data_IF_889089022283
#
_entry.id   IF_889089022283
#
_cell.length_a   1.000
_cell.length_b   1.000
_cell.length_c   1.000
_cell.angle_alpha   90.00
_cell.angle_beta   90.00
_cell.angle_gamma   90.00
#
_symmetry.space_group_name_H-M   'P 1'
#
loop_
_entity.id
_entity.type
_entity.pdbx_description
1 polymer ?
#
# COMPACT_ATOMS: atom_id res chain seq x y z
N UNK A 1 34.70 12.70 -60.32
CA UNK A 1 33.55 12.72 -59.19
C UNK A 1 33.61 12.39 -58.11
N UNK A 2 33.20 13.34 -57.49
CA UNK A 2 33.96 13.55 -55.93
C UNK A 2 32.59 12.97 -54.91
N UNK A 3 33.09 12.04 -53.87
CA UNK A 3 32.65 11.77 -53.06
C UNK A 3 32.54 12.74 -51.44
N UNK A 4 31.23 13.10 -51.02
CA UNK A 4 30.76 14.15 -49.97
C UNK A 4 31.47 13.58 -48.61
N UNK A 5 31.91 14.76 -48.25
CA UNK A 5 31.95 14.35 -46.62
C UNK A 5 30.97 14.31 -45.81
N UNK A 6 31.05 12.96 -44.99
CA UNK A 6 30.05 12.89 -44.09
C UNK A 6 30.11 13.77 -43.09
N UNK A 7 28.94 14.72 -42.89
CA UNK A 7 28.75 15.77 -41.16
C UNK A 7 29.73 14.79 -40.00
N UNK A 8 29.87 15.31 -39.52
CA UNK A 8 30.45 15.78 -37.93
C UNK A 8 28.93 15.76 -37.34
N UNK A 9 28.94 14.76 -36.33
CA UNK A 9 27.85 14.74 -35.74
C UNK A 9 28.37 15.28 -34.16
N UNK A 10 27.70 16.60 -34.07
CA UNK A 10 27.62 17.71 -32.79
C UNK A 10 27.24 16.82 -31.47
N UNK A 11 28.10 16.88 -30.26
CA UNK A 11 27.62 15.95 -29.17
C UNK A 11 26.23 16.52 -28.49
N UNK A 12 25.20 15.82 -28.38
CA UNK A 12 24.30 16.22 -27.58
C UNK A 12 24.50 16.90 -26.46
N UNK A 13 24.03 18.25 -26.32
CA UNK A 13 23.98 19.10 -25.08
C UNK A 13 23.31 18.08 -24.40
N UNK A 14 23.65 18.14 -23.29
CA UNK A 14 22.71 16.79 -21.83
C UNK A 14 22.26 18.62 -20.99
N UNK A 15 22.25 19.31 -21.34
CA UNK A 15 21.98 20.55 -20.26
C UNK A 15 20.83 21.06 -20.10
N UNK A 16 20.02 20.49 -21.16
CA UNK A 16 18.79 21.01 -20.96
C UNK A 16 17.46 20.40 -21.09
N UNK A 17 17.61 19.58 -19.65
CA UNK A 17 16.01 18.98 -19.55
C UNK A 17 16.12 18.69 -17.92
N UNK A 18 16.01 20.29 -17.38
CA UNK A 18 15.64 20.92 -16.26
C UNK A 18 14.95 22.46 -16.64
N UNK A 19 13.95 22.28 -16.75
CA UNK A 19 12.41 22.51 -16.48
C UNK A 19 11.28 22.47 -16.82
N UNK A 20 10.64 21.76 -16.18
CA UNK A 20 9.16 21.51 -16.78
C UNK A 20 8.47 21.37 -15.19
N UNK A 21 7.48 22.43 -14.82
CA UNK A 21 6.85 22.77 -13.98
C UNK A 21 7.02 21.61 -12.98
N UNK A 22 7.32 21.60 -11.15
CA UNK A 22 7.18 20.89 -10.39
C UNK A 22 5.14 21.15 -10.02
N UNK A 23 4.83 20.68 -10.65
CA UNK A 23 3.36 20.29 -9.79
C UNK A 23 3.51 19.39 -8.67
N UNK A 24 3.47 19.95 -7.49
CA UNK A 24 3.88 18.17 -6.48
C UNK A 24 3.02 16.84 -7.04
N UNK A 25 3.81 15.90 -7.12
CA UNK A 25 3.20 14.53 -7.19
C UNK A 25 1.61 14.07 -6.57
N UNK A 26 1.07 13.81 -7.47
CA UNK A 26 -0.44 13.52 -7.34
C UNK A 26 -0.89 12.36 -6.36
N UNK A 27 -0.09 11.48 -5.99
CA UNK A 27 0.24 10.23 -4.86
C UNK A 27 0.27 11.01 -3.84
N UNK A 28 1.46 12.23 -3.59
CA UNK A 28 2.38 12.85 -2.38
C UNK A 28 0.89 13.62 -1.71
N UNK A 29 -0.02 13.85 -2.86
CA UNK A 29 -0.76 15.59 -2.54
C UNK A 29 -2.18 14.22 -2.33
N UNK A 30 -2.47 13.02 -2.53
CA UNK A 30 -3.33 11.72 -1.51
C UNK A 30 -3.18 11.42 -0.63
N UNK A 31 -1.69 11.31 -0.60
CA UNK A 31 -1.16 10.87 1.27
C UNK A 31 -1.64 12.03 1.70
N UNK A 32 -1.30 13.15 1.68
CA UNK A 32 -1.01 14.32 2.52
C UNK A 32 -2.63 15.06 2.79
N UNK A 33 -4.00 14.37 1.49
CA UNK A 33 -4.79 14.46 1.94
C UNK A 33 -5.65 13.45 3.15
N UNK A 34 -5.48 12.31 2.77
CA UNK A 34 -5.79 11.30 3.78
C UNK A 34 -4.66 11.64 5.50
N UNK A 35 -3.68 11.90 5.52
CA UNK A 35 -3.06 12.10 6.67
C UNK A 35 -3.63 13.42 7.69
N UNK A 36 -3.82 14.83 6.66
CA UNK A 36 -4.59 15.56 7.35
C UNK A 36 -6.27 15.66 7.59
N UNK A 37 -6.89 14.28 6.68
CA UNK A 37 -8.36 14.13 7.33
C UNK A 37 -8.56 13.50 8.67
N UNK A 38 -9.11 14.65 9.62
CA UNK A 38 -9.82 14.12 10.87
C UNK A 38 -10.42 12.90 11.55
N UNK A 39 -11.00 12.04 10.16
CA UNK A 39 -11.04 10.66 10.19
C UNK A 39 -9.80 10.40 10.95
N UNK A 40 -9.25 10.11 9.80
CA UNK A 40 -7.93 9.36 9.32
C UNK A 40 -6.98 9.78 11.18
N UNK A 41 -6.83 10.65 11.56
CA UNK A 41 -6.53 11.21 12.98
C UNK A 41 -6.93 10.57 14.06
N UNK A 42 -8.56 10.35 14.11
CA UNK A 42 -9.22 9.76 15.03
C UNK A 42 -9.07 7.96 15.02
N UNK A 43 -8.90 8.11 14.18
CA UNK A 43 -8.94 6.09 13.65
C UNK A 43 -7.27 5.85 14.37
N UNK A 44 -6.27 6.67 13.64
CA UNK A 44 -5.04 6.41 13.89
C UNK A 44 -4.89 6.51 15.44
N UNK A 45 -5.41 7.26 16.33
CA UNK A 45 -5.08 7.48 17.44
C UNK A 45 -5.60 6.06 18.31
N UNK A 46 -6.92 5.78 18.19
CA UNK A 46 -7.63 4.86 18.42
C UNK A 46 -6.98 3.59 18.17
N UNK A 47 -6.52 3.35 17.07
CA UNK A 47 -6.07 1.80 16.21
C UNK A 47 -4.42 1.86 17.62
N UNK A 48 -3.80 2.69 17.49
CA UNK A 48 -2.27 3.14 18.73
C UNK A 48 -2.56 3.14 20.18
N UNK A 49 -3.46 3.21 20.50
CA UNK A 49 -3.75 3.65 21.98
C UNK A 49 -4.73 2.38 22.36
N UNK A 50 -5.10 1.80 22.04
CA UNK A 50 -6.24 0.29 22.32
C UNK A 50 -6.05 -0.28 23.50
N UNK A 51 -4.97 -0.77 23.48
CA UNK A 51 -4.27 -1.12 24.47
C UNK A 51 -4.63 -0.28 26.11
N UNK A 52 -4.48 0.46 25.72
CA UNK A 52 -4.34 1.54 27.26
C UNK A 52 -5.92 1.61 27.68
N UNK A 53 -6.29 2.13 26.42
CA UNK A 53 -8.00 2.45 26.28
C UNK A 53 -8.60 1.35 27.04
N UNK A 54 -8.05 -0.22 26.30
CA UNK A 54 -8.78 -1.56 26.81
C UNK A 54 -7.98 -1.74 28.65
N UNK A 55 -7.13 -1.26 28.96
CA UNK A 55 -6.72 -1.45 30.20
C UNK A 55 -7.16 -0.95 31.46
N UNK A 56 -7.72 0.33 30.88
CA UNK A 56 -8.69 1.80 31.61
C UNK A 56 -10.07 1.43 31.20
N UNK A 57 -10.37 1.14 30.59
CA UNK A 57 -12.48 0.38 30.83
C UNK A 57 -12.15 -0.98 31.82
N UNK A 58 -11.20 -1.49 31.50
CA UNK A 58 -11.21 -2.54 32.58
C UNK A 58 -11.31 -2.28 33.80
N UNK A 59 -10.22 -1.67 34.11
CA UNK A 59 -10.52 -0.35 35.48
C UNK A 59 -12.01 -0.06 35.92
N UNK A 60 -12.38 0.78 34.99
CA UNK A 60 -13.47 1.28 35.44
C UNK A 60 -14.54 0.36 35.93
N UNK A 61 -15.14 -0.96 35.20
CA UNK A 61 -16.07 -1.88 35.42
C UNK A 61 -15.83 -2.71 36.40
N UNK A 62 -13.96 -2.60 37.23
CA UNK A 62 -13.96 -3.41 38.11
C UNK A 62 -14.71 -3.11 39.53
N UNK A 63 -15.20 -3.82 40.40
CA UNK A 63 -15.86 -4.29 41.51
C UNK A 63 -15.08 -4.29 42.71
N UNK A 64 -13.46 -4.48 42.50
CA UNK A 64 -12.41 -4.30 43.67
C UNK A 64 -12.05 -3.16 43.82
N UNK A 65 -12.18 -2.59 45.30
CA UNK A 65 -11.71 -1.20 45.68
C UNK A 65 -10.57 -1.04 46.32
N UNK A 66 -10.06 -1.71 46.57
CA UNK A 66 -8.45 -1.83 47.20
C UNK A 66 -7.75 -0.86 46.39
N UNK A 67 -7.03 0.20 45.94
CA UNK A 67 -5.66 0.51 45.44
C UNK A 67 -6.95 0.87 43.73
N UNK A 68 -7.42 1.02 43.91
CA UNK A 68 -8.31 1.03 42.42
C UNK A 68 -8.30 3.03 42.25
N UNK A 69 -8.29 3.52 43.22
CA UNK A 69 -7.98 5.13 42.50
C UNK A 69 -6.34 5.06 41.90
N UNK A 70 -5.65 4.82 42.64
CA UNK A 70 -3.83 4.91 42.01
C UNK A 70 -3.92 4.45 40.42
N UNK A 71 -4.63 2.54 40.64
CA UNK A 71 -4.37 1.85 39.54
C UNK A 71 -5.58 2.71 38.27
N UNK A 72 -6.38 3.63 38.54
CA UNK A 72 -7.18 4.17 37.30
C UNK A 72 -6.13 5.71 37.18
N UNK A 73 -5.59 5.78 38.06
CA UNK A 73 -4.78 7.84 37.63
C UNK A 73 -3.48 6.76 36.71
N UNK A 74 -2.96 5.86 37.55
CA UNK A 74 -1.83 5.23 36.40
C UNK A 74 -1.91 4.88 35.27
N UNK A 75 -3.54 4.36 34.61
CA UNK A 75 -3.70 3.83 33.32
C UNK A 75 -4.07 5.32 32.62
N UNK A 76 -5.04 6.15 33.34
CA UNK A 76 -5.11 7.62 32.62
C UNK A 76 -3.34 8.03 32.17
N UNK A 77 -2.65 8.24 33.13
CA UNK A 77 -1.75 8.77 32.94
C UNK A 77 -0.47 8.35 31.93
N UNK A 78 -0.80 6.78 31.53
CA UNK A 78 -0.28 5.76 30.56
C UNK A 78 -1.01 6.47 29.40
N UNK A 79 -2.44 6.26 29.32
CA UNK A 79 -3.16 6.47 28.43
C UNK A 79 -2.77 8.02 27.56
N UNK A 80 -2.45 9.26 28.42
CA UNK A 80 -2.27 10.49 27.89
C UNK A 80 -0.72 10.37 27.47
N UNK A 81 0.43 9.63 28.05
CA UNK A 81 1.47 9.76 27.60
C UNK A 81 1.63 8.98 26.12
N UNK A 82 0.72 7.94 25.60
CA UNK A 82 0.62 7.13 24.30
C UNK A 82 -0.13 8.08 23.52
N UNK A 83 -1.23 8.78 23.93
CA UNK A 83 -2.02 9.65 23.02
C UNK A 83 -1.06 10.82 22.55
N UNK A 84 -0.07 11.07 23.34
CA UNK A 84 1.14 12.32 23.38
C UNK A 84 2.35 11.97 22.17
N UNK A 85 2.33 10.85 22.65
CA UNK A 85 3.55 9.96 21.37
C UNK A 85 2.81 9.51 20.11
N UNK A 86 2.19 9.54 20.03
CA UNK A 86 1.52 9.24 18.91
C UNK A 86 0.79 10.50 18.32
N UNK A 87 0.39 10.98 18.88
CA UNK A 87 0.17 12.54 18.36
C UNK A 87 1.66 13.22 17.65
N UNK A 88 2.40 13.17 18.42
CA UNK A 88 3.74 13.76 18.00
C UNK A 88 4.29 12.93 16.92
N UNK A 89 4.21 11.77 16.81
CA UNK A 89 4.16 10.65 14.98
C UNK A 89 3.44 11.20 14.46
N UNK A 90 2.68 11.35 14.67
CA UNK A 90 1.31 12.03 13.49
C UNK A 90 1.98 13.31 13.13
N UNK A 91 2.18 14.41 14.00
CA UNK A 91 3.01 15.11 13.38
C UNK A 91 4.21 15.37 12.39
N UNK A 92 4.94 14.38 12.94
CA UNK A 92 6.63 13.98 12.25
C UNK A 92 5.83 14.00 10.78
N UNK A 93 4.99 12.98 10.65
CA UNK A 93 4.77 12.47 9.58
C UNK A 93 4.11 13.55 8.54
N UNK A 94 3.25 14.09 8.95
CA UNK A 94 2.85 15.54 8.06
C UNK A 94 3.62 16.88 7.83
N UNK A 95 5.02 17.08 8.61
CA UNK A 95 6.03 17.52 8.84
C UNK A 95 7.26 17.06 7.49
N UNK A 96 6.88 15.72 7.52
CA UNK A 96 8.04 14.97 5.95
C UNK A 96 7.79 15.16 5.02
N UNK A 97 5.71 14.98 4.66
CA UNK A 97 5.06 14.75 3.39
C UNK A 97 5.52 16.98 3.23
N UNK A 98 5.41 17.37 3.73
CA UNK A 98 5.54 18.94 3.23
C UNK A 98 6.66 18.86 2.73
N UNK A 99 7.59 18.47 2.28
CA UNK A 99 9.12 18.21 1.70
C UNK A 99 9.23 16.78 1.42
N UNK A 100 8.51 16.24 0.19
CA UNK A 100 8.15 14.75 0.07
C UNK A 100 9.69 14.19 -0.61
N UNK A 101 10.73 12.98 -0.01
CA UNK A 101 12.09 12.61 -0.60
C UNK A 101 11.70 12.11 -1.75
N UNK A 102 12.93 12.02 -2.97
CA UNK A 102 12.32 11.20 -4.19
C UNK A 102 12.19 9.80 -3.44
N UNK A 103 12.47 9.15 -2.84
CA UNK A 103 12.44 7.99 -2.32
C UNK A 103 10.97 7.39 -1.90
N UNK A 104 10.34 8.68 -1.45
CA UNK A 104 8.70 8.72 -1.27
C UNK A 104 7.82 8.42 -2.61
N UNK A 105 8.16 9.12 -3.16
CA UNK A 105 7.70 9.68 -4.73
C UNK A 105 7.90 8.20 -5.59
N UNK A 106 8.96 7.70 -5.68
CA UNK A 106 9.06 6.53 -6.18
C UNK A 106 8.39 5.41 -5.98
N UNK A 107 8.32 5.38 -4.04
CA UNK A 107 7.57 3.74 -3.38
C UNK A 107 6.15 4.29 -4.49
N UNK A 108 5.64 5.77 -3.83
CA UNK A 108 4.31 5.85 -4.03
C UNK A 108 3.63 5.77 -5.64
N UNK A 109 4.63 5.49 -6.42
CA UNK A 109 4.72 5.15 -8.16
C UNK A 109 4.88 3.45 -8.36
N UNK A 110 5.49 2.94 -7.44
CA UNK A 110 5.33 1.50 -7.39
C UNK A 110 4.17 1.14 -7.60
N UNK A 111 2.72 1.81 -6.15
CA UNK A 111 1.33 1.40 -6.44
C UNK A 111 0.62 2.12 -7.56
N UNK A 112 -0.09 0.70 -7.97
CA UNK A 112 -1.49 1.12 -8.76
C UNK A 112 -2.65 2.18 -8.09
N UNK A 113 -3.84 1.91 -8.73
CA UNK A 113 -5.22 2.23 -8.07
C UNK A 113 -5.84 0.91 -7.59
N UNK A 114 -6.45 1.54 -6.51
CA UNK A 114 -7.57 0.40 -5.44
C UNK A 114 -8.74 1.27 -5.11
N UNK A 115 -9.82 0.59 -4.69
CA UNK A 115 -10.71 0.92 -3.79
C UNK A 115 -10.29 1.49 -2.59
N UNK A 116 -10.79 2.49 -1.68
CA UNK A 116 -10.77 2.56 -0.13
C UNK A 116 -11.21 1.48 0.42
N UNK A 117 -11.09 2.15 1.75
CA UNK A 117 -11.56 0.97 2.78
C UNK A 117 -12.60 0.99 2.72
N UNK A 118 -13.02 1.91 2.56
CA UNK A 118 -14.76 1.73 2.27
C UNK A 118 -15.64 1.19 0.91
N UNK A 119 -14.45 0.97 0.01
CA UNK A 119 -14.81 0.56 -1.25
C UNK A 119 -15.27 1.35 -2.28
N UNK A 120 -14.90 2.53 -2.51
CA UNK A 120 -15.25 3.27 -2.85
C UNK A 120 -13.72 3.99 -4.04
N UNK A 121 -14.58 4.79 -5.15
CA UNK A 121 -13.68 4.39 -6.01
C UNK A 121 -12.84 5.77 -6.17
N UNK A 122 -13.24 7.32 -5.13
CA UNK A 122 -12.94 8.45 -5.41
C UNK A 122 -13.35 9.49 -6.39
N UNK A 123 -12.87 10.55 -6.66
CA UNK A 123 -13.61 11.40 -7.50
C UNK A 123 -12.85 10.99 -8.92
N UNK A 124 -13.88 10.91 -9.62
CA UNK A 124 -13.50 10.68 -11.06
C UNK A 124 -13.41 8.67 -11.39
N UNK A 125 -13.72 8.22 -10.32
CA UNK A 125 -14.23 6.34 -10.42
C UNK A 125 -12.24 5.81 -10.91
N UNK A 126 -11.17 6.84 -10.77
CA UNK A 126 -10.10 6.19 -10.63
C UNK A 126 -9.40 5.69 -9.99
N UNK A 127 -9.85 5.36 -8.70
CA UNK A 127 -9.47 4.71 -7.52
C UNK A 127 -8.73 5.81 -6.28
N UNK A 128 -8.08 5.23 -5.77
CA UNK A 128 -6.82 5.88 -4.41
C UNK A 128 -5.71 4.81 -5.04
N UNK A 129 -4.20 5.78 -4.80
CA UNK A 129 -3.30 4.71 -4.53
C UNK A 129 -3.60 3.58 -3.72
N UNK A 130 -3.24 2.68 -4.18
CA UNK A 130 -3.07 1.40 -3.30
C UNK A 130 -2.29 1.45 -2.39
N UNK A 131 -0.53 2.36 -2.38
CA UNK A 131 0.14 2.08 -1.52
C UNK A 131 -0.54 3.03 -0.15
N UNK A 132 -1.34 4.26 -0.29
CA UNK A 132 -1.85 4.95 0.75
C UNK A 132 -3.06 4.34 0.99
N UNK A 133 -3.71 3.58 0.66
CA UNK A 133 -4.88 2.70 1.29
C UNK A 133 -4.45 1.40 1.79
N UNK A 134 -3.59 0.61 1.42
CA UNK A 134 -3.04 -0.73 1.64
C UNK A 134 -2.03 -0.29 3.33
N UNK A 135 -1.50 0.36 3.10
CA UNK A 135 -0.54 0.98 4.15
C UNK A 135 -1.14 1.58 5.02
N UNK A 136 -1.18 2.79 4.96
CA UNK A 136 -1.85 4.22 5.63
C UNK A 136 -3.20 3.76 6.19
N UNK A 137 -3.94 3.85 5.18
CA UNK A 137 -5.60 3.75 5.80
C UNK A 137 -5.65 2.26 6.23
N UNK A 138 -5.61 1.23 6.25
CA UNK A 138 -5.69 0.25 6.69
C UNK A 138 -5.14 -0.26 8.06
N UNK A 139 -3.77 0.53 8.08
CA UNK A 139 -3.09 0.40 9.29
C UNK A 139 -3.62 1.43 10.58
N UNK A 140 -4.17 2.63 9.78
CA UNK A 140 -4.69 3.46 11.28
C UNK A 140 -6.31 2.74 10.97
N UNK A 141 -7.14 2.09 9.86
CA UNK A 141 -8.07 1.71 10.41
C UNK A 141 -9.05 0.53 11.59
N UNK A 142 -8.93 1.10 12.69
CA UNK A 142 -10.02 0.04 14.03
C UNK A 142 -10.29 -1.06 13.18
N UNK A 143 -11.05 -1.01 12.47
CA UNK A 143 -11.99 -2.24 11.46
C UNK A 143 -11.17 -3.11 10.92
N UNK A 144 -10.04 -2.64 9.88
CA UNK A 144 -9.34 -3.37 9.17
C UNK A 144 -7.76 -3.79 10.11
N UNK A 145 -7.55 -2.93 10.64
CA UNK A 145 -5.92 -3.39 11.95
C UNK A 145 -6.39 -5.06 12.66
N UNK A 146 -7.54 -4.67 12.95
CA UNK A 146 -7.67 -6.03 13.85
C UNK A 146 -6.77 -7.31 13.57
N UNK A 147 -6.31 -7.63 14.63
CA UNK A 147 -5.07 -8.92 14.19
C UNK A 147 -4.45 -8.70 13.06
N UNK A 148 -4.11 -8.19 12.06
CA UNK A 148 -3.25 -8.23 10.58
C UNK A 148 -2.15 -7.21 10.54
N UNK A 149 -2.13 -6.19 11.89
CA UNK A 149 -0.87 -5.71 11.68
C UNK A 149 -0.75 -5.72 13.62
N UNK A 150 0.43 -5.83 13.85
CA UNK A 150 1.42 -5.57 15.01
C UNK A 150 1.36 -3.80 15.65
N UNK A 151 0.17 -4.14 16.70
CA UNK A 151 0.71 -2.34 17.39
C UNK A 151 1.66 -1.62 17.62
N UNK A 152 2.95 -2.18 17.55
CA UNK A 152 4.15 -2.17 17.40
C UNK A 152 4.94 -1.46 16.41
N UNK A 153 3.83 -1.54 15.05
CA UNK A 153 4.43 -0.72 13.83
C UNK A 153 3.75 0.64 13.76
N UNK A 154 4.21 1.49 14.82
CA UNK A 154 3.90 3.27 14.12
C UNK A 154 4.35 2.97 12.78
N UNK A 155 3.22 4.10 12.22
CA UNK A 155 3.32 4.13 10.96
C UNK A 155 4.36 5.72 10.53
N UNK A 156 5.69 5.42 9.63
CA UNK A 156 6.42 6.03 9.09
C UNK A 156 6.50 6.31 7.66
N UNK A 157 7.33 7.09 7.27
CA UNK A 157 7.59 7.44 5.43
C UNK A 157 8.31 6.18 5.52
N UNK A 158 9.49 5.79 6.09
CA UNK A 158 10.35 5.06 6.07
C UNK A 158 10.04 3.19 5.88
N UNK A 159 9.47 3.26 6.71
CA UNK A 159 8.60 1.66 6.88
C UNK A 159 7.45 1.40 5.54
N UNK A 160 6.94 2.44 4.82
CA UNK A 160 6.30 2.35 3.85
C UNK A 160 7.08 2.37 2.61
N UNK A 161 8.32 2.92 2.24
CA UNK A 161 9.06 2.48 1.52
C UNK A 161 9.86 1.20 1.22
N UNK A 162 10.27 0.73 2.71
CA UNK A 162 10.58 -0.67 2.74
C UNK A 162 9.98 -1.66 2.50
N UNK A 163 8.16 -1.20 3.26
CA UNK A 163 7.20 -2.06 2.89
C UNK A 163 7.27 -2.20 1.20
N UNK A 164 7.10 -1.35 0.43
CA UNK A 164 7.17 -1.46 -1.54
C UNK A 164 8.61 -1.99 -1.61
N UNK A 165 9.64 -1.53 -1.33
CA UNK A 165 10.71 -2.37 -1.79
C UNK A 165 10.42 -3.77 -1.61
N UNK A 166 10.00 -4.54 -0.42
CA UNK A 166 9.60 -5.77 0.03
C UNK A 166 8.67 -6.39 -1.29
N UNK A 167 7.93 -5.47 -1.62
CA UNK A 167 6.53 -6.19 -2.63
C UNK A 167 6.85 -5.44 -3.92
N UNK A 168 7.59 -4.93 -4.42
CA UNK A 168 8.34 -4.44 -5.30
C UNK A 168 9.44 -5.71 -5.76
N UNK A 169 10.41 -6.35 -5.18
CA UNK A 169 10.77 -7.48 -5.30
C UNK A 169 10.55 -8.79 -5.33
N UNK A 170 9.26 -8.47 -5.28
CA UNK A 170 8.71 -9.76 -5.95
C UNK A 170 8.03 -9.58 -7.19
N UNK A 171 7.53 -8.75 -7.70
CA UNK A 171 6.95 -8.59 -8.98
C UNK A 171 8.13 -8.42 -9.83
N UNK A 172 9.21 -7.96 -9.36
CA UNK A 172 10.64 -7.74 -10.33
C UNK A 172 11.22 -9.03 -10.97
N UNK A 173 10.90 -10.96 -9.66
CA UNK A 173 11.52 -11.94 -9.79
C UNK A 173 10.19 -12.69 -8.88
N UNK A 174 9.28 -13.13 -9.66
CA UNK A 174 8.20 -13.68 -9.54
C UNK A 174 8.43 -15.32 -9.72
N UNK A 175 9.01 -15.94 -10.27
CA UNK A 175 9.05 -16.55 -10.83
C UNK A 175 10.23 -17.67 -9.26
N UNK A 176 9.38 -18.62 -9.11
CA UNK A 176 9.37 -19.50 -7.61
C UNK A 176 10.59 -20.22 -7.98
N UNK A 177 11.01 -20.54 -9.24
CA UNK A 177 12.38 -21.34 -9.38
C UNK A 177 13.22 -20.51 -9.08
N UNK A 178 13.29 -19.08 -9.31
CA UNK A 178 14.82 -18.28 -8.97
C UNK A 178 13.91 -17.27 -7.93
N UNK A 179 13.09 -17.61 -7.25
CA UNK A 179 13.11 -16.65 -5.98
C UNK A 179 12.45 -17.33 -5.07
N UNK A 180 13.29 -17.97 -3.63
CA UNK A 180 13.09 -19.08 -3.38
C UNK A 180 11.76 -18.27 -2.20
N UNK A 181 11.56 -17.43 -1.98
CA UNK A 181 10.64 -16.66 -0.95
C UNK A 181 9.53 -16.86 -1.46
N UNK A 182 9.10 -17.24 -2.70
CA UNK A 182 7.85 -17.49 -3.42
C UNK A 182 7.02 -18.83 -3.05
N UNK A 183 5.98 -19.20 -2.63
CA UNK A 183 5.54 -20.61 -3.13
C UNK A 183 4.72 -20.95 -4.25
N UNK A 184 3.85 -19.78 -4.78
CA UNK A 184 3.48 -20.30 -6.02
C UNK A 184 2.94 -18.52 -6.16
N UNK A 185 3.28 -18.43 -7.88
CA UNK A 185 2.52 -17.63 -8.87
C UNK A 185 1.36 -17.74 -9.93
N UNK A 186 0.81 -17.09 -10.28
CA UNK A 186 0.05 -17.13 -11.30
C UNK A 186 -0.49 -15.63 -12.08
N UNK A 187 0.43 -16.27 -13.09
CA UNK A 187 0.20 -15.07 -14.34
C UNK A 187 -0.95 -14.94 -15.50
N UNK A 188 -1.89 -14.14 -15.39
CA UNK A 188 -3.10 -13.76 -16.25
C UNK A 188 -3.12 -12.54 -17.02
N UNK A 189 -3.29 -12.88 -18.50
CA UNK A 189 -3.02 -11.83 -19.66
C UNK A 189 -4.69 -11.98 -20.81
N UNK A 190 -4.62 -10.75 -20.81
CA UNK A 190 -6.19 -10.97 -22.04
C UNK A 190 -5.16 -10.16 -23.33
N UNK A 191 -6.39 -10.21 -24.10
CA UNK A 191 -6.70 -10.03 -25.85
C UNK A 191 -5.62 -8.96 -25.87
N UNK A 192 -5.47 -7.87 -24.89
CA UNK A 192 -5.11 -5.97 -24.99
C UNK A 192 -3.75 -6.05 -24.87
N UNK A 193 -3.15 -7.27 -24.15
CA UNK A 193 -1.48 -7.45 -23.45
C UNK A 193 -1.58 -7.05 -22.23
N UNK A 194 -2.87 -6.52 -21.20
CA UNK A 194 -2.68 -6.10 -19.83
C UNK A 194 -2.64 -7.63 -18.86
N UNK A 195 -1.68 -7.45 -17.89
CA UNK A 195 -1.69 -8.56 -17.03
C UNK A 195 -1.73 -8.91 -15.98
N UNK A 196 -1.72 -9.57 -15.30
CA UNK A 196 -2.43 -9.41 -13.81
C UNK A 196 -1.78 -11.04 -12.84
N UNK A 197 -0.65 -10.43 -12.64
CA UNK A 197 0.19 -11.17 -11.46
C UNK A 197 -0.30 -11.52 -9.96
N UNK A 198 -0.57 -13.06 -9.74
CA UNK A 198 -1.09 -13.21 -8.43
C UNK A 198 0.39 -14.32 -7.37
N UNK A 199 0.67 -13.64 -6.29
CA UNK A 199 2.07 -14.36 -5.81
C UNK A 199 1.62 -14.51 -4.56
N UNK A 200 1.69 -15.55 -4.28
CA UNK A 200 1.49 -16.36 -2.68
C UNK A 200 2.75 -16.40 -2.13
N UNK A 201 3.20 -15.68 -1.14
CA UNK A 201 4.60 -16.28 -0.15
C UNK A 201 4.59 -17.41 0.63
N UNK A 202 6.03 -17.81 0.52
CA UNK A 202 5.77 -18.87 1.85
C UNK A 202 5.64 -18.65 3.18
N UNK A 203 5.73 -17.26 3.55
CA UNK A 203 5.14 -16.50 4.56
C UNK A 203 3.80 -16.00 4.55
N UNK A 204 3.07 -16.79 3.63
CA UNK A 204 1.56 -16.40 3.36
C UNK A 204 0.93 -15.65 3.44
N UNK A 205 1.56 -14.37 2.64
CA UNK A 205 1.35 -13.33 1.94
C UNK A 205 1.06 -13.14 0.59
N UNK A 206 -0.66 -12.32 0.03
CA UNK A 206 -0.92 -12.66 -0.98
C UNK A 206 -0.33 -11.64 -1.29
N UNK A 207 -0.27 -11.23 -2.80
CA UNK A 207 0.16 -9.76 -3.33
C UNK A 207 -0.37 -10.43 -5.10
N UNK A 208 -1.03 -8.83 -5.22
CA UNK A 208 -1.83 -8.31 -6.29
C UNK A 208 -1.10 -7.37 -7.68
N UNK A 209 -0.34 -8.10 -8.25
CA UNK A 209 0.34 -7.28 -9.08
C UNK A 209 -0.68 -6.53 -10.84
N UNK A 210 -1.08 -5.88 -11.28
CA UNK A 210 -1.72 -5.50 -12.37
C UNK A 210 -0.38 -4.30 -13.17
N UNK A 211 -0.70 -4.85 -14.71
CA UNK A 211 0.45 -4.39 -15.77
C UNK A 211 -0.47 -3.90 -17.06
N UNK A 212 -0.88 -2.49 -16.97
CA UNK A 212 -1.75 -2.17 -18.54
C UNK A 212 -0.69 -2.15 -19.67
N UNK A 213 -0.87 -2.85 -20.72
CA UNK A 213 -0.11 -2.86 -21.99
C UNK A 213 1.00 -1.71 -22.28
N UNK A 214 1.51 -1.29 -22.04
CA UNK A 214 2.81 -0.47 -21.83
C UNK A 214 3.21 0.31 -20.60
N UNK A 215 2.99 0.14 -19.80
CA UNK A 215 3.01 0.23 -18.48
C UNK A 215 3.65 -0.92 -17.49
N UNK A 216 4.43 -0.31 -16.59
CA UNK A 216 5.24 -1.02 -15.77
C UNK A 216 4.14 -2.17 -14.77
N UNK A 217 4.59 -3.29 -14.25
CA UNK A 217 3.25 -4.03 -13.33
C UNK A 217 3.43 -3.07 -12.19
N UNK A 218 2.56 -2.94 -11.42
CA UNK A 218 2.34 -1.73 -9.97
C UNK A 218 1.68 -2.60 -9.20
N UNK A 219 1.53 -2.61 -7.86
CA UNK A 219 1.59 -3.39 -6.58
C UNK A 219 -0.47 -3.12 -6.60
N UNK A 220 -1.54 -3.62 -7.02
CA UNK A 220 -2.73 -3.58 -6.53
C UNK A 220 -3.46 -3.70 -5.23
N UNK A 221 -2.41 -4.77 -4.28
CA UNK A 221 -2.84 -5.24 -3.45
C UNK A 221 -2.14 -6.03 -2.50
N UNK A 222 -1.72 -6.17 -1.40
CA UNK A 222 -1.00 -7.15 -0.40
C UNK A 222 -2.14 -7.87 0.83
N UNK A 223 -2.28 -8.79 0.94
CA UNK A 223 -3.41 -9.19 1.85
C UNK A 223 -2.52 -10.56 2.76
N UNK A 224 -2.61 -10.28 4.35
CA UNK A 224 -1.53 -11.36 4.82
C UNK A 224 -1.93 -12.65 5.12
N UNK A 225 -1.36 -13.91 5.78
CA UNK A 225 -2.26 -14.84 6.50
C UNK A 225 -3.26 -15.79 5.06
N UNK A 226 -2.90 -15.53 4.12
CA UNK A 226 -3.24 -16.28 2.82
C UNK A 226 -2.87 -17.79 2.63
N UNK A 227 -3.53 -18.22 1.83
CA UNK A 227 -3.11 -19.90 1.49
C UNK A 227 -3.43 -20.25 0.21
N UNK A 228 -2.96 -21.32 -0.46
CA UNK A 228 -2.90 -21.35 -2.31
C UNK A 228 -4.19 -21.49 -1.96
N UNK A 229 -5.41 -22.37 -1.43
CA UNK A 229 -6.77 -22.52 -1.56
C UNK A 229 -7.47 -20.91 -2.32
N UNK A 230 -7.14 -19.71 -1.36
CA UNK A 230 -7.50 -18.39 -1.82
C UNK A 230 -6.73 -18.33 -2.69
N UNK A 231 -5.72 -18.29 -3.52
CA UNK A 231 -5.13 -17.66 -4.35
C UNK A 231 -5.41 -18.27 -6.07
N UNK A 232 -5.67 -19.79 -6.04
CA UNK A 232 -6.31 -20.66 -6.55
C UNK A 232 -7.96 -20.00 -7.09
N UNK A 233 -8.44 -19.99 -6.45
CA UNK A 233 -10.06 -19.35 -6.13
C UNK A 233 -9.76 -17.83 -7.03
N UNK A 234 -9.15 -17.00 -6.54
CA UNK A 234 -9.64 -15.65 -6.99
C UNK A 234 -8.97 -15.72 -8.12
N UNK A 235 -8.13 -16.63 -9.00
CA UNK A 235 -7.08 -16.81 -10.23
C UNK A 235 -7.97 -17.34 -10.91
N UNK A 236 -8.95 -18.44 -10.38
CA UNK A 236 -9.80 -18.98 -11.27
C UNK A 236 -11.08 -18.76 -11.66
N UNK A 237 -11.41 -17.18 -10.41
CA UNK A 237 -12.40 -16.64 -10.75
C UNK A 237 -12.42 -15.40 -12.01
N UNK A 238 -11.38 -15.30 -12.34
CA UNK A 238 -10.76 -14.55 -13.20
C UNK A 238 -10.83 -14.50 -14.53
N UNK A 239 -9.50 -16.19 -14.47
CA UNK A 239 -9.71 -16.82 -16.08
C UNK A 239 -11.24 -17.21 -16.24
N UNK A 240 -12.37 -17.26 -15.38
CA UNK A 240 -13.58 -18.10 -15.81
C UNK A 240 -14.54 -16.85 -16.16
N UNK A 241 -14.19 -15.57 -15.72
CA UNK A 241 -14.74 -14.34 -16.04
C UNK A 241 -15.62 -14.16 -15.20
N UNK A 242 -15.94 -14.86 -13.91
CA UNK A 242 -17.26 -14.67 -13.13
C UNK A 242 -17.70 -13.16 -12.55
N UNK A 243 -18.71 -13.09 -12.62
CA UNK A 243 -19.58 -11.63 -12.25
C UNK A 243 -18.56 -10.70 -11.52
N UNK A 244 -18.25 -11.76 -10.07
CA UNK A 244 -17.12 -11.16 -9.40
C UNK A 244 -15.79 -10.63 -9.55
N UNK A 245 -15.18 -11.03 -11.13
CA UNK A 245 -14.19 -10.87 -11.41
C UNK A 245 -14.08 -9.47 -12.25
N UNK A 246 -15.78 -9.71 -13.28
CA UNK A 246 -15.81 -8.51 -14.11
C UNK A 246 -16.07 -7.18 -13.64
N UNK A 247 -16.47 -7.37 -11.84
CA UNK A 247 -16.45 -6.32 -11.25
C UNK A 247 -15.45 -5.49 -10.68
N UNK A 248 -14.28 -5.87 -11.17
CA UNK A 248 -12.61 -5.46 -9.98
C UNK A 248 -12.33 -4.42 -10.44
N UNK A 249 -11.68 -3.76 -10.09
CA UNK A 249 -10.94 -2.45 -10.63
C UNK A 249 -9.83 -3.22 -11.22
N UNK A 250 -9.22 -2.40 -12.02
CA UNK A 250 -8.41 -2.83 -12.95
C UNK A 250 -8.51 -4.05 -13.74
N UNK A 251 -10.05 -4.68 -14.19
CA UNK A 251 -10.21 -5.77 -14.41
C UNK A 251 -9.55 -6.31 -15.94
N UNK A 252 -9.06 -7.35 -16.18
CA UNK A 252 -8.72 -7.73 -17.73
C UNK A 252 -9.73 -8.07 -18.40
N UNK A 253 -9.92 -7.75 -19.75
CA UNK A 253 -10.61 -8.02 -20.68
C UNK A 253 -11.05 -9.33 -21.15
N UNK A 254 -12.34 -10.19 -21.53
CA UNK A 254 -12.32 -11.22 -21.81
C UNK A 254 -11.75 -11.27 -23.33
N UNK A 255 -11.87 -12.25 -24.12
CA UNK A 255 -10.79 -13.72 -22.84
C UNK A 255 -9.70 -13.59 -22.28
N UNK A 256 -9.63 -14.48 -21.29
CA UNK A 256 -8.47 -14.14 -20.16
C UNK A 256 -7.75 -15.70 -20.37
N UNK A 257 -6.33 -15.55 -20.47
CA UNK A 257 -5.39 -16.66 -20.54
C UNK A 257 -4.25 -16.81 -19.48
N UNK A 258 -4.06 -17.98 -19.08
CA UNK A 258 -2.79 -17.89 -18.23
C UNK A 258 -1.54 -18.40 -18.90
N UNK A 259 -0.45 -17.73 -18.67
CA UNK A 259 0.63 -17.44 -19.26
C UNK A 259 1.68 -17.90 -18.16
N UNK A 260 2.83 -18.59 -18.60
CA UNK A 260 4.19 -19.03 -18.31
C UNK A 260 5.01 -17.91 -17.15
N UNK A 261 5.77 -18.13 -16.41
CA UNK A 261 6.25 -17.35 -16.12
C UNK A 261 7.88 -18.08 -15.97
#
# INVERSE_FOLDING_TARGET
>A
METPPGKRLTPLDTTNISKETKGADSNVEELKKLINDPDFKTQFLAVQTRTEIAIKNKLLNSTKKRDHETKLAEANRSLLQATEIQTQNLNQLKEELEQPTPELVEALNVWGRSRNVRGEYGSDQKGFNAGVVHYFEYRAHVGKNKKRFKPENTLSIESFIDYTKKYQSFLENPNPATNPQIKTTRLLEDLKGNRRLYILTKEKEFIVGFERTGEGMKILSVFLEQNTQKLNKVADDELNSTEKSQTRFNRLEEPVKEISL
#
